data_IF_881969271191
#
_entry.id   IF_881969271191
#
_cell.length_a   1.000
_cell.length_b   1.000
_cell.length_c   1.000
_cell.angle_alpha   90.00
_cell.angle_beta   90.00
_cell.angle_gamma   90.00
#
_symmetry.space_group_name_H-M   'P 1'
#
loop_
_entity.id
_entity.type
_entity.pdbx_description
1 polymer ?
#
# COMPACT_ATOMS: atom_id res chain seq x y z
N UNK A 1 -17.32 -15.81 32.66
CA UNK A 1 -16.78 -17.21 31.17
C UNK A 1 -15.97 -16.20 30.00
N UNK A 2 -14.62 -15.52 30.42
CA UNK A 2 -13.62 -15.05 29.90
C UNK A 2 -12.88 -15.69 28.64
N UNK A 3 -12.44 -15.05 27.64
CA UNK A 3 -11.62 -15.17 26.69
C UNK A 3 -11.88 -15.59 25.79
N UNK A 4 -12.47 -14.98 24.53
CA UNK A 4 -12.47 -15.04 22.97
C UNK A 4 -12.28 -13.60 22.38
N UNK A 5 -10.73 -13.58 22.34
CA UNK A 5 -10.13 -12.19 21.23
C UNK A 5 -10.26 -13.26 20.12
N UNK A 6 -11.96 -12.47 19.38
CA UNK A 6 -11.82 -13.65 18.09
C UNK A 6 -10.69 -13.10 16.95
N UNK A 7 -10.33 -14.54 16.55
CA UNK A 7 -9.30 -14.96 15.57
C UNK A 7 -10.04 -13.96 14.52
N UNK A 8 -8.89 -13.16 13.80
CA UNK A 8 -8.78 -12.68 12.36
C UNK A 8 -10.20 -13.59 11.48
N UNK A 9 -11.20 -13.33 10.79
CA UNK A 9 -12.03 -13.95 9.86
C UNK A 9 -11.57 -13.19 8.72
N UNK A 10 -11.52 -14.30 7.89
CA UNK A 10 -10.65 -14.19 6.49
C UNK A 10 -11.68 -14.60 5.41
N UNK A 11 -11.61 -13.40 4.60
CA UNK A 11 -12.38 -13.89 2.79
C UNK A 11 -11.71 -14.67 2.14
N UNK A 12 -11.88 -15.87 1.50
CA UNK A 12 -11.01 -16.02 0.59
C UNK A 12 -12.07 -15.94 -0.56
N UNK A 13 -11.10 -15.47 -1.85
CA UNK A 13 -11.90 -15.91 -3.15
C UNK A 13 -11.02 -16.83 -4.16
N UNK A 14 -11.48 -17.46 -4.61
CA UNK A 14 -11.58 -18.27 -5.73
C UNK A 14 -11.70 -17.81 -7.12
N UNK A 15 -10.66 -17.21 -7.40
CA UNK A 15 -10.97 -16.20 -8.67
C UNK A 15 -10.30 -17.54 -10.50
N UNK A 16 -11.66 -17.29 -11.05
CA UNK A 16 -11.62 -17.94 -12.45
C UNK A 16 -11.67 -16.66 -13.57
N UNK A 17 -10.51 -16.87 -14.03
CA UNK A 17 -10.87 -16.00 -15.22
C UNK A 17 -10.28 -16.55 -16.90
N UNK A 18 -11.15 -16.48 -17.90
CA UNK A 18 -10.85 -17.08 -19.04
C UNK A 18 -9.17 -16.69 -19.65
N UNK A 19 -8.43 -17.97 -20.18
CA UNK A 19 -7.32 -17.26 -20.64
C UNK A 19 -7.47 -16.71 -21.83
N UNK A 20 -7.97 -16.45 -22.53
CA UNK A 20 -8.14 -15.25 -23.67
C UNK A 20 -9.60 -14.77 -23.46
N UNK A 21 -9.62 -13.43 -24.27
CA UNK A 21 -8.12 -12.13 -23.85
C UNK A 21 -7.65 -11.96 -22.31
N UNK A 22 -6.64 -12.40 -22.86
CA UNK A 22 -5.67 -11.81 -21.51
C UNK A 22 -5.92 -10.38 -20.09
N UNK A 23 -6.20 -9.59 -21.10
CA UNK A 23 -6.47 -8.11 -20.97
C UNK A 23 -7.66 -8.41 -19.33
N UNK A 24 -8.36 -8.92 -19.27
CA UNK A 24 -9.55 -9.46 -18.44
C UNK A 24 -8.65 -10.23 -16.82
N UNK A 25 -7.91 -11.21 -17.00
CA UNK A 25 -6.99 -11.55 -15.84
C UNK A 25 -5.86 -10.71 -15.34
N UNK A 26 -5.44 -9.65 -16.33
CA UNK A 26 -4.84 -9.23 -16.05
C UNK A 26 -5.23 -7.44 -15.40
N UNK A 27 -6.29 -7.06 -15.71
CA UNK A 27 -7.42 -6.45 -15.07
C UNK A 27 -7.60 -6.79 -13.57
N UNK A 28 -8.16 -8.06 -13.69
CA UNK A 28 -8.57 -8.94 -11.97
C UNK A 28 -7.20 -8.72 -10.93
N UNK A 29 -5.88 -9.18 -11.65
CA UNK A 29 -4.64 -9.37 -10.94
C UNK A 29 -3.77 -7.82 -10.18
N UNK A 30 -4.37 -6.95 -11.25
CA UNK A 30 -4.14 -5.84 -10.80
C UNK A 30 -4.85 -5.08 -9.87
N UNK A 31 -5.97 -5.39 -9.89
CA UNK A 31 -6.98 -5.05 -8.76
C UNK A 31 -6.80 -5.77 -7.49
N UNK A 32 -6.14 -7.16 -7.74
CA UNK A 32 -6.21 -7.87 -6.26
C UNK A 32 -4.92 -7.09 -5.69
N UNK A 33 -3.84 -7.17 -6.48
CA UNK A 33 -2.77 -6.16 -5.93
C UNK A 33 -2.98 -5.10 -5.42
N UNK A 34 -3.95 -4.09 -5.96
CA UNK A 34 -4.22 -2.55 -5.62
C UNK A 34 -4.80 -3.09 -4.02
N UNK A 35 -5.58 -4.18 -4.30
CA UNK A 35 -6.72 -3.94 -2.63
C UNK A 35 -5.20 -4.69 -1.51
N UNK A 36 -4.55 -5.36 -1.84
CA UNK A 36 -3.45 -5.71 -1.06
C UNK A 36 -3.75 -7.13 -0.24
N UNK A 37 -4.21 -7.92 -1.46
CA UNK A 37 -4.75 -9.44 -1.35
C UNK A 37 -3.39 -10.16 -1.48
N UNK A 38 -3.50 -11.22 -0.05
CA UNK A 38 -2.76 -12.45 -0.07
C UNK A 38 -3.09 -13.26 -0.78
N UNK A 39 -1.59 -14.00 -2.01
CA UNK A 39 -1.85 -14.87 -2.87
C UNK A 39 -1.23 -16.55 -2.18
N UNK A 40 -2.53 -17.02 -1.79
CA UNK A 40 -2.66 -18.31 -1.19
C UNK A 40 -1.99 -19.70 -2.13
N UNK A 41 -2.50 -19.49 -3.31
CA UNK A 41 -2.58 -20.53 -4.35
C UNK A 41 -2.95 -19.71 -6.08
N UNK A 42 -2.77 -20.98 -7.05
CA UNK A 42 -3.64 -20.64 -8.07
C UNK A 42 -4.84 -19.92 -7.85
N UNK A 43 -4.98 -19.17 -8.21
CA UNK A 43 -6.44 -18.21 -8.19
C UNK A 43 -6.86 -18.05 -7.07
N UNK A 44 -6.31 -18.24 -5.95
CA UNK A 44 -6.84 -18.12 -4.68
C UNK A 44 -6.05 -17.24 -3.55
N UNK A 45 -7.00 -15.95 -3.30
CA UNK A 45 -6.68 -14.83 -2.71
C UNK A 45 -7.21 -14.99 -1.61
N UNK A 46 -7.00 -14.22 -0.33
CA UNK A 46 -7.40 -13.78 0.89
C UNK A 46 -7.27 -12.52 1.22
N UNK A 47 -8.24 -11.67 1.72
CA UNK A 47 -7.76 -10.81 2.97
C UNK A 47 -8.89 -10.59 4.10
N UNK A 48 -8.19 -9.96 4.84
CA UNK A 48 -9.30 -10.35 6.39
C UNK A 48 -10.37 -9.74 5.86
N UNK A 49 -11.40 -9.98 6.86
CA UNK A 49 -12.74 -9.80 6.55
C UNK A 49 -13.18 -8.40 7.52
N UNK A 50 -12.72 -7.65 6.85
CA UNK A 50 -13.04 -6.14 7.62
C UNK A 50 -13.65 -4.93 6.20
N UNK A 51 -13.96 -4.53 7.07
CA UNK A 51 -14.60 -3.31 5.95
C UNK A 51 -13.80 -2.65 4.79
N UNK A 52 -12.41 -2.24 5.24
CA UNK A 52 -11.55 -1.30 4.27
C UNK A 52 -11.40 -2.16 2.42
N UNK A 53 -11.97 -3.84 3.11
CA UNK A 53 -11.53 -4.35 1.73
C UNK A 53 -12.77 -4.66 0.99
N UNK A 54 -13.70 -4.31 1.36
CA UNK A 54 -15.40 -4.60 0.95
C UNK A 54 -15.45 -3.63 -0.41
N UNK A 55 -14.66 -2.67 -0.70
CA UNK A 55 -15.11 -1.68 -2.22
C UNK A 55 -14.00 -2.52 -3.44
N UNK A 56 -13.24 -2.99 -2.64
CA UNK A 56 -11.90 -3.34 -3.72
C UNK A 56 -12.34 -4.98 -4.03
N UNK A 57 -12.88 -5.73 -3.16
CA UNK A 57 -13.36 -6.79 -3.16
C UNK A 57 -14.60 -6.92 -4.48
N UNK A 58 -15.35 -5.93 -4.17
CA UNK A 58 -16.89 -5.64 -4.86
C UNK A 58 -16.15 -5.42 -6.63
N UNK A 59 -15.06 -4.35 -6.58
CA UNK A 59 -14.32 -4.03 -8.10
C UNK A 59 -13.64 -5.49 -8.40
N UNK A 60 -12.99 -6.83 -7.70
CA UNK A 60 -12.57 -7.71 -7.85
C UNK A 60 -13.62 -8.51 -8.85
N UNK A 61 -14.76 -8.42 -8.67
CA UNK A 61 -16.18 -9.23 -8.74
C UNK A 61 -16.52 -8.87 -9.81
N UNK A 62 -16.55 -7.42 -10.10
CA UNK A 62 -17.35 -6.64 -11.52
C UNK A 62 -15.99 -7.22 -12.38
N UNK A 63 -14.98 -6.63 -12.08
CA UNK A 63 -13.65 -7.04 -13.06
C UNK A 63 -13.74 -8.60 -13.77
N UNK A 64 -13.90 -9.38 -12.81
CA UNK A 64 -13.93 -10.86 -13.38
C UNK A 64 -15.03 -11.15 -14.00
N UNK A 65 -16.04 -10.62 -13.99
CA UNK A 65 -17.76 -11.30 -14.92
C UNK A 65 -17.56 -10.43 -15.77
N UNK A 66 -17.16 -9.08 -15.99
CA UNK A 66 -17.07 -8.18 -17.43
C UNK A 66 -15.79 -8.89 -18.65
N UNK A 67 -15.04 -10.54 -18.07
CA UNK A 67 -14.34 -11.20 -18.48
C UNK A 67 -14.99 -12.04 -19.03
N UNK A 68 -15.97 -12.49 -18.32
CA UNK A 68 -16.65 -14.20 -18.27
C UNK A 68 -15.63 -14.93 -17.31
N UNK A 69 -14.99 -14.29 -16.18
CA UNK A 69 -14.90 -15.06 -15.04
C UNK A 69 -15.74 -14.77 -14.33
N UNK A 70 -15.18 -15.58 -13.15
CA UNK A 70 -16.33 -15.93 -11.62
C UNK A 70 -15.29 -16.00 -10.67
N UNK A 71 -15.81 -15.11 -9.39
CA UNK A 71 -15.35 -15.06 -8.19
C UNK A 71 -16.17 -15.73 -7.05
N UNK A 72 -15.58 -16.76 -6.47
CA UNK A 72 -16.23 -17.99 -5.43
C UNK A 72 -15.61 -16.88 -4.22
N UNK A 73 -16.52 -16.60 -3.57
CA UNK A 73 -16.27 -15.87 -2.07
C UNK A 73 -16.78 -17.20 -0.86
N UNK A 74 -15.75 -17.50 -0.10
CA UNK A 74 -15.75 -18.25 0.95
C UNK A 74 -15.50 -17.37 2.36
N UNK A 75 -15.55 -17.32 3.50
CA UNK A 75 -15.83 -16.77 4.41
C UNK A 75 -14.93 -18.15 5.18
N UNK A 76 -13.58 -17.72 5.83
CA UNK A 76 -12.81 -18.58 6.51
C UNK A 76 -11.92 -18.54 7.85
N UNK A 77 -11.59 -18.81 8.28
CA UNK A 77 -10.12 -18.65 9.66
C UNK A 77 -9.04 -20.00 9.76
N UNK A 78 -8.18 -19.75 10.15
CA UNK A 78 -7.09 -20.55 10.74
C UNK A 78 -7.78 -22.11 11.55
N UNK A 79 -7.91 -22.94 10.81
CA UNK A 79 -8.51 -23.88 11.62
C UNK A 79 -7.99 -24.64 12.82
N UNK A 80 -6.60 -24.32 13.38
CA UNK A 80 -5.72 -24.73 14.65
C UNK A 80 -4.71 -23.53 14.44
N UNK A 81 -4.20 -23.01 15.69
CA UNK A 81 -3.99 -21.46 16.31
C UNK A 81 -2.41 -21.18 15.39
N UNK A 82 -1.73 -22.40 14.52
CA UNK A 82 -0.65 -22.16 13.75
C UNK A 82 -1.09 -22.17 12.81
N UNK A 83 -2.32 -22.17 12.45
CA UNK A 83 -2.38 -21.95 10.88
C UNK A 83 -3.71 -20.10 10.91
N UNK A 84 -4.03 -19.61 11.70
CA UNK A 84 -4.34 -18.27 12.57
C UNK A 84 -2.84 -17.45 11.78
N UNK A 85 -1.74 -17.52 13.08
CA UNK A 85 -0.82 -17.20 13.41
C UNK A 85 0.12 -16.84 11.75
N UNK A 86 0.18 -18.30 10.91
CA UNK A 86 0.80 -18.31 9.72
C UNK A 86 -0.19 -17.58 8.78
N UNK A 87 -1.63 -17.54 8.27
CA UNK A 87 -2.10 -16.75 7.27
C UNK A 87 -1.63 -15.02 7.97
N UNK A 88 -1.59 -14.50 9.22
CA UNK A 88 -1.39 -13.36 9.64
C UNK A 88 0.07 -13.20 9.39
N UNK A 89 0.69 -13.66 10.03
CA UNK A 89 2.06 -13.71 9.50
C UNK A 89 2.40 -13.76 8.04
N UNK A 90 1.72 -14.26 6.93
CA UNK A 90 1.93 -14.37 5.57
C UNK A 90 1.58 -12.65 4.99
N UNK A 91 0.08 -12.76 5.41
CA UNK A 91 -0.52 -11.21 5.39
C UNK A 91 0.58 -9.65 5.56
N UNK A 92 0.76 -9.91 7.49
CA UNK A 92 2.07 -8.87 7.77
C UNK A 92 3.20 -8.80 6.76
N UNK A 93 3.97 -9.75 6.23
CA UNK A 93 4.84 -9.83 5.44
C UNK A 93 4.75 -9.38 4.08
N UNK A 94 4.06 -9.68 3.46
CA UNK A 94 3.71 -8.74 2.40
C UNK A 94 3.04 -7.31 2.37
N UNK A 95 2.70 -7.21 3.71
CA UNK A 95 2.65 -4.96 4.20
C UNK A 95 3.86 -5.16 4.44
N UNK A 96 5.05 -5.63 4.88
CA UNK A 96 6.44 -5.15 5.30
C UNK A 96 7.36 -5.36 4.46
N UNK A 97 6.86 -5.92 3.11
CA UNK A 97 7.33 -5.50 1.95
C UNK A 97 7.52 -4.47 1.35
N UNK A 98 6.13 -3.92 0.85
CA UNK A 98 5.16 -2.69 0.86
C UNK A 98 5.87 -1.78 2.04
N UNK A 99 6.01 -1.42 2.91
CA UNK A 99 6.45 -0.68 3.74
C UNK A 99 7.98 -0.47 3.87
N UNK A 100 8.70 -1.71 3.40
CA UNK A 100 10.20 -1.50 2.90
C UNK A 100 10.24 -0.71 1.32
N UNK A 101 9.84 -1.02 0.56
CA UNK A 101 9.71 -0.28 -0.71
C UNK A 101 9.34 1.31 -0.45
N UNK A 102 8.44 1.89 0.32
CA UNK A 102 8.05 3.06 0.60
C UNK A 102 9.02 3.93 1.73
N UNK A 103 9.99 3.16 2.63
CA UNK A 103 10.66 3.71 2.95
C UNK A 103 12.17 4.18 1.79
N UNK A 104 12.53 3.39 1.06
CA UNK A 104 13.54 3.51 0.19
C UNK A 104 12.80 4.68 -0.85
N UNK A 105 12.03 4.45 -1.14
CA UNK A 105 11.35 5.82 -1.97
C UNK A 105 11.71 7.39 -0.81
N UNK A 106 11.34 7.44 0.16
CA UNK A 106 11.46 8.66 1.14
C UNK A 106 12.83 8.86 1.21
N UNK A 107 13.81 7.88 1.06
CA UNK A 107 14.99 7.75 1.08
C UNK A 107 15.90 8.98 -0.10
N UNK A 108 14.91 7.95 -1.25
CA UNK A 108 15.24 8.84 -2.64
C UNK A 108 14.94 10.16 -2.49
N UNK A 109 13.65 10.79 -1.90
CA UNK A 109 13.15 11.86 -2.08
C UNK A 109 14.17 12.59 -1.59
N UNK A 110 14.39 12.56 0.09
CA UNK A 110 15.32 13.65 0.94
C UNK A 110 16.78 13.63 -0.13
N UNK A 111 17.45 12.47 -0.50
CA UNK A 111 18.31 12.90 -2.00
C UNK A 111 18.53 13.65 -2.64
N UNK A 112 17.13 13.48 -3.49
CA UNK A 112 16.64 14.82 -4.33
C UNK A 112 16.65 16.16 -3.74
N UNK A 113 16.08 15.99 -2.45
CA UNK A 113 16.08 17.95 -1.77
C UNK A 113 17.49 17.70 -1.24
N UNK A 114 18.79 16.87 -0.96
CA UNK A 114 19.81 17.25 -0.78
C UNK A 114 20.35 17.94 -1.89
N UNK A 115 20.14 16.70 -3.06
CA UNK A 115 20.64 17.30 -4.16
C UNK A 115 20.97 18.84 -4.90
N UNK A 116 18.99 19.14 -4.83
CA UNK A 116 18.76 20.79 -5.17
C UNK A 116 19.16 21.28 -4.22
N UNK A 117 19.39 21.77 -2.93
CA UNK A 117 19.94 22.39 -2.07
C UNK A 117 21.87 22.57 -2.40
N UNK A 118 22.47 21.06 -2.83
CA UNK A 118 23.56 21.36 -2.95
C UNK A 118 24.60 22.31 -4.44
N UNK A 119 22.80 21.85 -4.86
CA UNK A 119 23.61 23.03 -6.38
C UNK A 119 22.72 24.09 -6.43
N UNK A 120 22.34 24.54 -5.27
CA UNK A 120 21.60 25.58 -4.99
C UNK A 120 20.50 25.99 -6.06
N UNK A 121 19.73 25.18 -6.74
CA UNK A 121 18.34 25.50 -7.17
C UNK A 121 17.56 25.53 -6.66
N UNK A 122 17.33 27.19 -6.20
CA UNK A 122 16.00 27.54 -5.45
C UNK A 122 15.31 28.05 -6.32
N UNK A 123 14.31 27.35 -6.99
CA UNK A 123 13.06 28.10 -8.13
C UNK A 123 12.07 27.30 -7.05
N UNK A 124 10.57 28.06 -7.76
CA UNK A 124 9.18 27.83 -7.66
C UNK A 124 9.14 26.41 -8.48
N UNK A 125 9.60 25.96 -10.10
CA UNK A 125 9.20 25.11 -10.68
C UNK A 125 9.63 23.60 -10.19
N UNK A 126 11.10 23.39 -8.88
CA UNK A 126 11.25 22.86 -8.27
C UNK A 126 10.76 22.09 -6.88
N UNK A 127 9.75 23.67 -6.45
CA UNK A 127 9.49 23.13 -5.09
C UNK A 127 8.20 22.79 -5.78
N UNK A 128 7.70 23.00 -6.48
CA UNK A 128 5.99 22.38 -6.93
C UNK A 128 6.66 20.98 -7.47
N UNK A 129 7.36 20.75 -7.90
CA UNK A 129 7.77 19.08 -8.16
C UNK A 129 8.15 18.72 -6.99
N UNK A 130 8.30 19.43 -6.19
CA UNK A 130 9.20 18.37 -4.61
C UNK A 130 7.76 18.86 -3.76
N UNK A 131 6.91 19.04 -3.63
CA UNK A 131 5.53 19.21 -3.33
C UNK A 131 4.84 18.07 -3.95
N UNK A 132 4.25 18.47 -5.01
CA UNK A 132 4.09 16.60 -5.60
C UNK A 132 4.76 15.55 -5.58
N UNK A 133 5.71 15.20 -5.54
CA UNK A 133 6.33 14.22 -4.51
C UNK A 133 5.94 13.59 -3.06
N UNK A 134 6.07 14.68 -2.18
CA UNK A 134 6.26 14.64 -1.09
C UNK A 134 4.44 14.03 -0.99
N UNK A 135 3.59 14.73 -1.89
CA UNK A 135 1.97 14.24 -1.72
C UNK A 135 1.91 13.17 -2.39
N UNK A 136 2.35 12.56 -3.38
CA UNK A 136 2.62 11.27 -3.94
C UNK A 136 2.70 9.92 -2.47
N UNK A 137 4.05 10.56 -1.71
CA UNK A 137 4.44 9.70 -0.95
C UNK A 137 3.33 9.65 0.46
N UNK A 138 3.07 10.58 0.73
CA UNK A 138 1.47 11.07 1.38
C UNK A 138 0.47 9.96 0.95
N UNK A 139 0.04 9.71 -0.16
CA UNK A 139 -0.84 9.31 -1.01
C UNK A 139 -0.80 7.74 -0.25
N UNK A 140 0.47 7.25 -0.88
CA UNK A 140 1.11 5.98 -0.67
C UNK A 140 0.89 5.39 0.30
N UNK A 141 1.38 6.13 1.41
CA UNK A 141 1.61 5.79 2.99
C UNK A 141 0.32 5.57 3.25
N UNK A 142 -0.90 6.50 2.65
CA UNK A 142 -2.81 6.75 3.23
C UNK A 142 -2.97 4.74 2.90
N UNK A 143 -2.50 4.79 1.50
CA UNK A 143 -3.32 3.07 0.73
C UNK A 143 -2.05 2.03 1.77
N UNK A 144 -0.86 2.26 1.91
CA UNK A 144 -0.47 0.71 2.81
C UNK A 144 -1.29 1.24 4.42
N UNK A 145 -1.04 1.55 4.81
CA UNK A 145 -1.83 1.84 6.20
C UNK A 145 -3.47 1.91 6.14
N UNK A 146 -4.12 1.96 5.54
CA UNK A 146 -5.35 1.61 5.47
C UNK A 146 -5.34 0.13 5.11
N UNK A 147 -4.68 -0.90 5.04
CA UNK A 147 -4.66 -2.28 3.98
C UNK A 147 -3.50 -2.92 5.21
N UNK A 148 -2.77 -2.06 6.05
CA UNK A 148 -2.20 -2.53 7.22
C UNK A 148 -2.91 -2.97 8.06
N UNK A 149 -3.68 -4.19 8.63
CA UNK A 149 -4.77 -4.21 9.52
C UNK A 149 -4.14 -4.77 10.55
N UNK A 150 -2.63 -5.97 10.73
CA UNK A 150 -2.26 -6.66 11.47
C UNK A 150 -1.51 -5.66 12.14
N UNK A 151 -0.89 -4.65 11.26
CA UNK A 151 0.57 -3.68 12.18
C UNK A 151 2.01 -4.13 11.99
N UNK A 152 1.94 -4.08 10.58
CA UNK A 152 3.54 -4.34 10.55
C UNK A 152 4.32 -3.22 11.41
N UNK A 153 5.69 -4.15 11.51
CA UNK A 153 6.30 -3.56 12.27
C UNK A 153 7.43 -2.33 11.63
N UNK A 154 7.43 -2.22 10.33
CA UNK A 154 7.58 -1.09 9.59
C UNK A 154 7.14 0.22 9.38
N UNK A 155 5.66 0.27 9.74
CA UNK A 155 4.73 1.13 10.00
C UNK A 155 5.28 2.04 10.52
N UNK A 156 5.72 2.20 11.66
CA UNK A 156 6.28 3.15 12.81
C UNK A 156 7.29 3.91 11.94
N UNK A 157 8.35 3.30 11.56
CA UNK A 157 9.79 3.73 10.79
C UNK A 157 9.38 4.67 9.86
N UNK A 158 8.27 4.23 9.18
CA UNK A 158 7.40 4.87 7.92
C UNK A 158 6.78 6.05 8.38
N UNK A 159 6.21 5.55 9.43
CA UNK A 159 5.62 7.35 10.05
C UNK A 159 6.48 8.19 10.26
N UNK A 160 6.89 7.80 10.70
CA UNK A 160 8.65 8.92 11.22
C UNK A 160 9.21 9.26 9.90
N UNK A 161 9.96 8.50 9.26
CA UNK A 161 10.48 8.88 7.58
C UNK A 161 9.52 9.99 7.16
N UNK A 162 7.98 9.45 6.79
CA UNK A 162 7.03 10.36 5.83
C UNK A 162 7.47 11.98 6.68
N UNK A 163 7.08 12.13 7.81
CA UNK A 163 7.41 13.21 8.79
C UNK A 163 8.58 14.24 8.60
N UNK A 164 9.36 13.37 8.39
CA UNK A 164 10.89 14.14 8.41
C UNK A 164 10.99 14.13 6.88
N UNK A 165 10.36 13.67 5.79
CA UNK A 165 10.46 14.33 4.52
C UNK A 165 9.49 15.44 4.58
N UNK A 166 8.53 15.29 5.32
CA UNK A 166 7.67 16.45 5.28
C UNK A 166 8.18 17.74 6.12
N UNK A 167 8.82 17.85 6.78
CA UNK A 167 10.56 18.85 7.31
C UNK A 167 11.30 19.39 6.81
N UNK A 168 11.85 18.02 5.83
CA UNK A 168 13.02 18.41 4.95
C UNK A 168 12.19 19.40 3.57
N UNK A 169 11.25 19.16 3.25
CA UNK A 169 10.92 20.19 2.21
C UNK A 169 10.32 21.50 2.92
N UNK A 170 9.72 21.70 4.13
CA UNK A 170 9.74 22.63 4.47
C UNK A 170 10.84 23.92 5.05
N UNK A 171 12.20 23.28 5.29
CA UNK A 171 13.26 23.61 5.27
C UNK A 171 13.87 24.07 3.74
N UNK A 172 13.36 23.10 2.80
CA UNK A 172 13.48 23.81 1.38
C UNK A 172 13.11 25.10 1.17
N UNK A 173 11.42 24.38 1.26
CA UNK A 173 10.62 25.90 0.63
C UNK A 173 10.93 27.25 1.51
N UNK A 174 11.76 27.23 2.33
CA UNK A 174 12.19 28.24 3.18
C UNK A 174 13.22 29.13 2.46
N UNK A 175 13.80 28.17 2.02
CA UNK A 175 15.25 28.78 1.57
C UNK A 175 15.08 29.43 0.09
N UNK A 176 13.90 28.80 -0.63
CA UNK A 176 13.49 28.84 -1.95
C UNK A 176 12.82 29.99 -1.91
N UNK A 177 12.15 30.87 -0.94
CA UNK A 177 11.56 31.91 -0.67
C UNK A 177 12.50 33.13 -0.23
N UNK A 178 13.66 32.75 0.56
CA UNK A 178 14.75 33.28 0.74
C UNK A 178 15.61 33.63 -0.08
N UNK A 179 15.96 33.06 -1.41
CA UNK A 179 16.74 33.01 -2.38
C UNK A 179 15.99 34.03 -3.20
N UNK A 180 14.52 34.12 -3.61
CA UNK A 180 13.88 34.90 -4.18
C UNK A 180 13.14 36.61 -3.69
N UNK A 181 13.69 36.53 -2.33
CA UNK A 181 13.50 37.92 -1.69
C UNK A 181 14.83 38.65 -2.03
N UNK A 182 16.00 37.65 -2.48
CA UNK A 182 16.96 38.58 -2.74
C UNK A 182 17.39 38.72 -3.75
N UNK A 183 16.97 38.10 -4.93
CA UNK A 183 16.84 39.02 -6.62
C UNK A 183 16.13 40.41 -6.41
#
# INVERSE_FOLDING_TARGET
MTDGSGAARWLVLVVRVPAEPSRHRVAVWRELRRVGALQIGQGVWVVPDVPVFADGISRVIELAHRGEGEVLTLDAGGREEADRARLEGMFTADRAEEWTEFLADCGRFDAEIDKEIGIGKFTIAELEEEEQSLERLRRWHRDIKARDVFGAPAAVEADQQLAHCADRLADYTERVFQALHQM
#
